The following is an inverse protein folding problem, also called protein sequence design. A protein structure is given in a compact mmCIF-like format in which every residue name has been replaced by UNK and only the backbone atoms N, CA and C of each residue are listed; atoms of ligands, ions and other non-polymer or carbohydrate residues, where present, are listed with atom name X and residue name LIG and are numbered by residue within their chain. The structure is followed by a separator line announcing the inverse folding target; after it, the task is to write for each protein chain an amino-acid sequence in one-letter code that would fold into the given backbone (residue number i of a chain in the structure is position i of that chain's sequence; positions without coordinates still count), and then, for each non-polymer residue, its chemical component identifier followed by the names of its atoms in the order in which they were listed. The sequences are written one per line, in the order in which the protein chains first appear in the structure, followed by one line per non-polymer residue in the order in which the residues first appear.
data_IF_456692265054
#
_entry.id   IF_456692265054
#
_cell.length_a   1.000
_cell.length_b   1.000
_cell.length_c   1.000
_cell.angle_alpha   90.00
_cell.angle_beta   90.00
_cell.angle_gamma   90.00
#
_symmetry.space_group_name_H-M   'P 1'
#
loop_
_entity.id
_entity.type
_entity.pdbx_description
1 polymer ?
#
# COMPACT_ATOMS: atom_id res chain seq x y z
N UNK A 1 20.89 -8.53 -43.98
CA UNK A 1 20.75 -8.68 -41.97
C UNK A 1 19.71 -7.91 -41.42
N UNK A 2 19.72 -6.58 -42.48
CA UNK A 2 18.26 -5.96 -41.75
C UNK A 2 16.41 -6.51 -41.77
N UNK A 3 16.25 -7.66 -42.62
CA UNK A 3 15.06 -7.72 -42.76
C UNK A 3 15.22 -8.88 -41.86
N UNK A 4 15.99 -10.22 -40.99
CA UNK A 4 15.60 -10.54 -39.61
C UNK A 4 15.49 -10.17 -38.35
N UNK A 5 15.99 -8.44 -38.67
CA UNK A 5 15.53 -7.93 -37.55
C UNK A 5 14.29 -7.32 -37.22
N UNK A 6 13.67 -6.89 -38.22
CA UNK A 6 12.70 -6.29 -38.60
C UNK A 6 11.25 -7.73 -38.00
N UNK A 7 11.58 -8.34 -38.75
CA UNK A 7 10.90 -9.98 -38.17
C UNK A 7 10.60 -10.54 -36.89
N UNK A 8 12.32 -10.31 -36.37
CA UNK A 8 12.09 -10.19 -34.49
C UNK A 8 11.45 -9.42 -33.80
N UNK A 9 11.48 -8.10 -34.17
CA UNK A 9 11.10 -7.09 -33.53
C UNK A 9 9.65 -7.08 -33.74
N UNK A 10 8.60 -7.22 -34.63
CA UNK A 10 6.96 -8.00 -34.82
C UNK A 10 7.15 -9.05 -34.11
N UNK A 11 7.94 -10.31 -34.53
CA UNK A 11 7.55 -11.24 -33.25
C UNK A 11 7.59 -11.26 -32.03
N UNK A 12 8.54 -10.01 -31.42
CA UNK A 12 8.47 -9.94 -30.11
C UNK A 12 7.44 -9.01 -29.62
N UNK A 13 6.99 -8.07 -30.70
CA UNK A 13 5.43 -7.14 -30.17
C UNK A 13 4.21 -8.10 -29.37
N UNK A 14 4.12 -9.02 -30.31
CA UNK A 14 2.85 -9.69 -29.97
C UNK A 14 2.97 -10.47 -28.49
N UNK A 15 4.12 -11.36 -27.99
CA UNK A 15 3.91 -11.64 -26.91
C UNK A 15 4.21 -10.49 -25.65
N UNK A 16 4.85 -9.32 -26.02
CA UNK A 16 5.30 -8.08 -25.01
C UNK A 16 3.52 -7.57 -24.76
N UNK A 17 3.05 -7.08 -25.74
CA UNK A 17 1.32 -6.70 -25.60
C UNK A 17 0.46 -7.82 -24.78
N UNK A 18 0.90 -8.64 -25.15
CA UNK A 18 -0.11 -10.02 -24.28
C UNK A 18 0.60 -9.92 -23.07
N UNK A 19 1.49 -9.64 -22.35
CA UNK A 19 2.28 -9.94 -21.37
C UNK A 19 1.81 -8.58 -20.39
N UNK A 20 1.83 -6.86 -21.25
CA UNK A 20 1.20 -5.93 -20.63
C UNK A 20 -0.34 -5.82 -20.40
N UNK A 21 -1.11 -6.42 -21.29
CA UNK A 21 -2.57 -6.62 -21.31
C UNK A 21 -2.52 -8.01 -20.19
N UNK A 22 -2.47 -8.33 -20.16
CA UNK A 22 -2.53 -9.67 -19.17
C UNK A 22 -2.12 -8.80 -17.30
N UNK A 23 -0.82 -8.27 -17.02
CA UNK A 23 -0.59 -7.73 -15.99
C UNK A 23 -1.33 -7.04 -15.95
N UNK A 24 -1.90 -5.66 -16.98
CA UNK A 24 -3.20 -4.75 -16.62
C UNK A 24 -4.34 -4.98 -15.85
N UNK A 25 -4.52 -6.48 -16.62
CA UNK A 25 -6.02 -7.41 -15.93
C UNK A 25 -5.58 -7.71 -14.44
N UNK A 26 -4.33 -8.20 -14.19
CA UNK A 26 -4.16 -8.59 -13.00
C UNK A 26 -4.25 -7.27 -12.18
N UNK A 27 -3.76 -6.62 -12.55
CA UNK A 27 -3.37 -4.78 -11.28
C UNK A 27 -4.91 -4.32 -10.99
N UNK A 28 -6.35 -4.71 -11.94
CA UNK A 28 -7.44 -3.81 -11.29
C UNK A 28 -7.93 -3.48 -10.10
N UNK A 29 -7.85 -4.91 -9.21
CA UNK A 29 -8.23 -4.76 -7.91
C UNK A 29 -7.56 -3.80 -6.87
N UNK A 30 -6.11 -3.91 -7.24
CA UNK A 30 -5.15 -2.72 -6.75
C UNK A 30 -5.22 -1.20 -7.39
N UNK A 31 -5.46 -0.73 -8.57
CA UNK A 31 -6.50 0.34 -9.64
C UNK A 31 -7.49 0.56 -8.65
N UNK A 32 -8.47 -0.23 -8.66
CA UNK A 32 -10.13 -0.19 -7.85
C UNK A 32 -9.15 0.50 -5.97
N UNK A 33 -8.75 -0.01 -5.61
CA UNK A 33 -8.06 -0.17 -4.45
C UNK A 33 -7.32 1.45 -3.92
N UNK A 34 -6.86 1.85 -4.90
CA UNK A 34 -5.84 3.12 -5.63
C UNK A 34 -6.75 4.42 -5.89
N UNK A 35 -7.81 3.94 -6.46
CA UNK A 35 -8.80 4.78 -6.96
C UNK A 35 -9.87 5.44 -5.54
N UNK A 36 -9.60 4.19 -4.41
CA UNK A 36 -10.21 4.83 -3.03
C UNK A 36 -9.47 5.25 -2.37
N UNK A 37 -8.19 4.83 -2.20
CA UNK A 37 -6.89 5.36 -1.67
C UNK A 37 -5.95 6.04 -2.17
N UNK A 38 -6.45 7.26 -2.84
CA UNK A 38 -4.76 7.50 -3.30
C UNK A 38 -3.77 8.07 -2.58
N UNK A 39 -2.62 7.93 -3.45
CA UNK A 39 -1.17 8.63 -2.43
C UNK A 39 -1.09 10.34 -2.93
N UNK A 40 -2.14 10.37 -1.83
CA UNK A 40 -1.17 12.08 -1.48
C UNK A 40 0.03 12.77 -1.92
N UNK A 41 0.60 13.32 -3.14
CA UNK A 41 2.45 13.80 -3.01
C UNK A 41 2.83 13.85 -2.06
N UNK A 42 4.07 14.11 -1.37
CA UNK A 42 4.29 14.24 -0.12
C UNK A 42 4.36 14.06 1.08
N UNK A 43 3.96 12.94 1.42
CA UNK A 43 3.56 11.81 2.29
C UNK A 43 4.84 11.30 2.61
N UNK A 44 5.81 11.06 3.97
CA UNK A 44 6.82 11.03 4.13
C UNK A 44 6.82 10.00 5.20
N UNK A 45 6.98 8.55 4.49
CA UNK A 45 7.05 7.42 5.79
C UNK A 45 8.25 7.72 7.22
N UNK A 46 7.62 7.63 8.05
CA UNK A 46 8.44 7.27 9.23
C UNK A 46 9.06 5.87 8.80
N UNK A 47 8.16 5.08 8.92
CA UNK A 47 9.34 3.69 8.43
C UNK A 47 8.41 2.92 7.51
N UNK A 48 9.71 1.69 6.75
CA UNK A 48 9.07 1.10 5.58
C UNK A 48 9.28 -0.67 6.17
N UNK A 49 8.73 -1.66 5.51
CA UNK A 49 9.21 -2.44 5.18
C UNK A 49 9.08 -3.63 3.88
N UNK A 50 10.14 -3.33 3.26
CA UNK A 50 9.78 -4.36 1.74
C UNK A 50 9.71 -5.82 1.70
N UNK A 51 9.58 -6.27 0.46
CA UNK A 51 9.14 -7.57 0.29
C UNK A 51 8.00 -8.28 1.08
N UNK A 52 7.15 -7.74 1.67
CA UNK A 52 6.01 -8.12 1.87
C UNK A 52 4.99 -8.64 1.17
N UNK A 53 3.95 -9.65 1.69
CA UNK A 53 2.90 -10.64 0.80
C UNK A 53 1.88 -9.49 1.50
N UNK A 54 1.44 -9.00 0.72
CA UNK A 54 -0.27 -8.58 0.79
C UNK A 54 -1.26 -9.40 -0.36
N UNK A 55 -2.69 -9.31 -0.10
CA UNK A 55 -3.53 -10.13 -0.75
C UNK A 55 -4.86 -9.64 -0.70
N UNK A 56 -5.27 -9.36 -1.71
CA UNK A 56 -6.47 -8.57 -2.31
C UNK A 56 -7.75 -9.92 -2.64
N UNK A 57 -8.82 -9.77 -1.74
CA UNK A 57 -9.96 -10.41 -1.62
C UNK A 57 -10.87 -9.73 -1.96
N UNK A 58 -11.82 -9.94 -2.85
CA UNK A 58 -13.30 -9.94 -3.16
C UNK A 58 -14.07 -10.37 -3.31
N UNK A 59 -15.50 -10.41 -3.74
CA UNK A 59 -16.70 -11.19 -3.78
C UNK A 59 -16.89 -12.31 -4.45
N UNK A 60 -15.79 -12.43 -5.07
CA UNK A 60 -15.94 -13.76 -6.28
C UNK A 60 -14.65 -14.78 -5.53
N UNK A 61 -14.63 -15.75 -5.92
CA UNK A 61 -13.74 -17.21 -5.54
C UNK A 61 -12.35 -16.79 -6.04
N UNK A 62 -12.01 -15.08 -6.27
CA UNK A 62 -10.64 -14.78 -7.09
C UNK A 62 -9.58 -13.59 -6.04
N UNK A 63 -8.63 -14.09 -5.71
CA UNK A 63 -7.83 -13.60 -5.08
C UNK A 63 -6.55 -13.01 -5.57
N UNK A 64 -5.99 -11.73 -5.25
CA UNK A 64 -5.03 -11.58 -6.20
C UNK A 64 -3.42 -11.38 -5.04
N UNK A 65 -2.48 -12.00 -4.88
CA UNK A 65 -1.66 -12.31 -3.61
C UNK A 65 -0.60 -11.23 -4.61
N UNK A 66 0.35 -10.31 -4.10
CA UNK A 66 1.25 -9.97 -4.14
C UNK A 66 2.24 -10.16 -2.83
N UNK A 67 2.83 -11.67 -3.28
CA UNK A 67 3.93 -12.37 -2.49
C UNK A 67 5.12 -11.47 -2.71
N UNK A 68 6.11 -10.86 -1.77
CA UNK A 68 6.83 -10.94 -1.81
C UNK A 68 7.60 -9.31 -2.56
N UNK A 69 6.71 -8.59 -2.92
CA UNK A 69 6.56 -7.72 -4.14
C UNK A 69 6.02 -6.68 -3.63
N UNK A 70 5.47 -6.34 -2.10
CA UNK A 70 4.71 -4.64 -1.74
C UNK A 70 5.87 -4.47 -0.46
N UNK A 71 5.90 -3.00 -0.70
CA UNK A 71 6.85 -2.51 0.73
C UNK A 71 5.34 -1.64 1.29
N UNK A 72 5.47 -2.06 2.84
CA UNK A 72 4.51 -1.82 3.50
C UNK A 72 5.19 -0.12 4.11
N UNK A 73 4.68 0.31 4.57
CA UNK A 73 5.16 1.92 5.15
C UNK A 73 4.01 2.60 6.03
N UNK A 74 4.50 2.99 6.92
CA UNK A 74 4.11 3.22 8.45
C UNK A 74 3.77 5.36 8.16
N UNK A 75 3.13 5.48 8.31
CA UNK A 75 2.88 6.87 8.09
C UNK A 75 2.21 7.60 9.05
N UNK A 76 2.52 9.09 9.75
CA UNK A 76 1.52 9.82 10.54
C UNK A 76 -0.37 9.37 10.31
N UNK A 77 -0.87 9.41 9.18
CA UNK A 77 -2.11 9.37 8.06
C UNK A 77 -2.45 7.84 8.48
N UNK A 78 -1.90 6.97 7.79
CA UNK A 78 -1.90 5.53 7.75
C UNK A 78 -0.97 4.55 6.85
N UNK A 79 -1.47 3.54 6.33
CA UNK A 79 -0.30 2.48 5.56
C UNK A 79 -0.17 3.19 4.63
N UNK A 80 0.66 3.07 3.90
CA UNK A 80 1.49 2.95 2.82
C UNK A 80 1.37 1.99 1.79
N UNK A 81 1.18 1.54 0.64
CA UNK A 81 1.54 0.25 -0.17
C UNK A 81 2.15 0.72 -1.30
N UNK A 82 3.05 0.08 -1.14
CA UNK A 82 3.49 0.05 -2.88
C UNK A 82 4.31 -0.74 -3.52
N UNK A 83 4.11 -1.32 -4.94
CA UNK A 83 4.37 -2.22 -5.47
C UNK A 83 6.23 -1.78 -5.70
N UNK A 84 7.03 -3.04 -5.36
CA UNK A 84 8.61 -2.48 -6.04
C UNK A 84 8.30 -2.47 -7.63
N UNK A 85 9.39 -1.39 -8.54
CA UNK A 85 9.98 -1.72 -9.78
C UNK A 85 10.27 -3.22 -9.78
N UNK A 86 10.02 -3.68 -11.34
CA UNK A 86 9.59 -2.91 -12.38
C UNK A 86 8.19 -3.82 -12.10
N UNK A 87 7.44 -3.88 -11.72
CA UNK A 87 6.11 -4.07 -11.00
C UNK A 87 5.22 -3.21 -10.70
N UNK A 88 5.93 -1.84 -10.41
CA UNK A 88 4.86 -1.16 -10.02
C UNK A 88 4.34 -0.29 -11.15
N UNK A 89 4.02 -0.57 -12.86
CA UNK A 89 4.05 0.47 -13.47
C UNK A 89 2.46 -0.26 -13.40
N UNK A 90 1.58 -0.67 -13.21
CA UNK A 90 0.36 -0.82 -13.52
C UNK A 90 0.05 -0.68 -11.62
N UNK A 91 0.72 -0.34 -10.70
CA UNK A 91 -0.22 -0.54 -9.47
C UNK A 91 0.63 0.80 -8.66
N UNK A 92 -0.06 1.58 -8.87
CA UNK A 92 0.09 3.15 -8.13
C UNK A 92 0.13 3.07 -7.07
N UNK A 93 0.48 4.10 -5.96
CA UNK A 93 0.94 3.69 -4.38
C UNK A 93 -0.63 3.62 -3.73
N UNK A 94 -0.84 3.20 -2.74
CA UNK A 94 -1.68 3.04 -1.75
C UNK A 94 -1.79 3.72 -0.46
N UNK A 95 -2.38 4.88 0.07
CA UNK A 95 -2.61 5.42 1.63
C UNK A 95 -3.65 4.92 2.12
N UNK A 96 -3.80 4.07 2.90
CA UNK A 96 -4.82 3.77 3.38
C UNK A 96 -4.80 4.36 4.69
N UNK A 97 -5.88 5.34 5.17
CA UNK A 97 -6.32 6.34 6.58
C UNK A 97 -6.43 4.82 7.92
N UNK A 98 -6.27 5.52 9.23
CA UNK A 98 -6.14 3.89 10.15
C UNK A 98 -7.68 4.32 10.57
N UNK A 99 -8.18 5.19 10.22
CA UNK A 99 -9.58 5.89 10.60
C UNK A 99 -10.55 4.92 9.63
N UNK A 100 -10.47 4.53 8.76
CA UNK A 100 -10.92 3.73 7.56
C UNK A 100 -11.01 2.11 7.48
N UNK A 101 -9.84 1.79 8.39
CA UNK A 101 -9.39 0.48 8.43
C UNK A 101 -10.21 -0.12 9.57
N UNK A 102 -10.65 -1.33 9.44
CA UNK A 102 -11.47 -2.08 10.85
C UNK A 102 -10.51 -3.49 10.52
N UNK A 103 -9.50 -3.74 11.33
CA UNK A 103 -8.70 -5.27 11.76
C UNK A 103 -9.37 -6.18 12.39
N UNK A 104 -9.38 -7.44 11.67
CA UNK A 104 -9.98 -8.61 11.96
C UNK A 104 -9.14 -10.07 11.95
N UNK A 105 -8.94 -10.36 12.99
CA UNK A 105 -8.03 -11.85 12.73
C UNK A 105 -8.98 -12.73 12.45
N UNK A 106 -7.76 -13.07 10.84
CA UNK A 106 -8.85 -14.21 10.05
C UNK A 106 -7.57 -15.02 9.87
N UNK A 107 -7.79 -16.41 10.26
CA UNK A 107 -6.75 -17.45 9.57
C UNK A 107 -7.64 -18.00 7.99
N UNK A 108 -6.09 -17.68 7.56
CA UNK A 108 -6.39 -17.74 5.63
C UNK A 108 -5.75 -19.30 6.02
N UNK A 109 -6.10 -20.26 4.92
CA UNK A 109 -5.96 -21.67 5.13
C UNK A 109 -3.87 -21.47 4.75
N UNK A 110 -3.49 -21.20 3.53
CA UNK A 110 -2.36 -21.42 3.26
C UNK A 110 -1.39 -20.72 3.56
N UNK A 111 -2.10 -19.66 4.66
CA UNK A 111 -1.45 -18.55 4.78
C UNK A 111 -0.65 -18.36 6.41
N UNK A 112 -1.40 -19.22 7.35
CA UNK A 112 -1.11 -19.09 8.54
C UNK A 112 -1.66 -18.06 8.77
N UNK A 113 -1.45 -17.57 10.44
CA UNK A 113 -1.71 -16.40 11.04
C UNK A 113 -2.32 -15.15 9.94
N UNK A 114 -3.15 -14.63 9.92
CA UNK A 114 -3.23 -13.29 8.88
C UNK A 114 -4.34 -12.66 9.30
N UNK A 115 -4.25 -10.82 9.03
CA UNK A 115 -5.52 -10.12 10.12
C UNK A 115 -5.51 -9.47 8.47
N UNK A 116 -7.08 -9.70 8.68
CA UNK A 116 -7.91 -8.83 7.36
C UNK A 116 -8.44 -7.63 8.02
N UNK A 117 -8.22 -6.40 6.75
CA UNK A 117 -8.69 -5.28 6.51
C UNK A 117 -9.79 -5.49 5.78
N UNK A 118 -10.82 -4.75 6.54
CA UNK A 118 -11.93 -4.08 5.89
C UNK A 118 -12.20 -2.90 5.75
N UNK A 119 -12.34 -2.43 4.90
CA UNK A 119 -11.90 -1.08 4.23
C UNK A 119 -13.15 -0.26 4.03
N UNK A 120 -13.59 1.04 4.43
CA UNK A 120 -14.75 1.36 4.51
C UNK A 120 -15.12 1.99 3.19
N UNK A 121 -14.31 2.81 2.50
CA UNK A 121 -13.91 3.25 1.08
C UNK A 121 -14.11 2.34 -0.45
N UNK A 122 -13.09 1.23 -0.45
CA UNK A 122 -13.01 0.35 -1.30
C UNK A 122 -14.31 -0.76 -1.29
N UNK A 123 -15.07 -1.14 -0.52
CA UNK A 123 -16.49 -1.20 -0.24
C UNK A 123 -16.08 -2.91 -0.30
N UNK A 124 -16.75 -3.96 -0.68
CA UNK A 124 -16.12 -5.25 -0.74
C UNK A 124 -14.62 -5.88 -0.70
N UNK A 125 -13.68 -4.84 -0.98
CA UNK A 125 -12.54 -5.21 -1.30
C UNK A 125 -11.85 -5.64 0.00
N UNK A 126 -11.23 -6.86 0.63
CA UNK A 126 -10.39 -7.11 1.76
C UNK A 126 -9.28 -7.10 1.42
N UNK A 127 -7.92 -6.27 2.38
CA UNK A 127 -7.03 -6.83 1.97
C UNK A 127 -6.77 -7.66 3.33
N UNK A 128 -5.42 -8.45 2.75
CA UNK A 128 -4.77 -9.38 4.41
C UNK A 128 -3.52 -9.31 4.49
N UNK A 129 -3.12 -8.91 5.32
CA UNK A 129 -2.11 -9.21 5.64
C UNK A 129 -0.95 -10.28 6.82
N UNK A 130 0.03 -10.41 6.74
CA UNK A 130 0.67 -11.23 8.02
C UNK A 130 0.54 -10.47 9.31
N UNK A 131 0.24 -11.27 10.14
CA UNK A 131 0.16 -11.14 11.43
C UNK A 131 1.75 -10.29 11.77
N UNK A 132 2.46 -10.81 11.66
CA UNK A 132 4.21 -10.32 11.94
C UNK A 132 4.36 -9.29 11.43
N UNK A 133 3.44 -8.69 10.30
CA UNK A 133 3.25 -7.21 9.58
C UNK A 133 1.93 -6.19 10.34
N UNK A 134 1.33 -6.86 11.27
CA UNK A 134 0.27 -6.09 11.39
C UNK A 134 1.09 -5.92 13.21
N UNK A 135 1.72 -6.41 14.00
CA UNK A 135 2.20 -6.54 14.92
C UNK A 135 3.40 -5.36 14.74
N UNK A 136 4.07 -5.40 13.83
CA UNK A 136 4.86 -4.19 13.49
C UNK A 136 4.70 -2.82 13.22
N UNK A 137 3.48 -3.14 12.17
CA UNK A 137 2.93 -1.61 12.23
C UNK A 137 2.36 -0.89 13.29
N UNK A 138 1.66 -1.97 14.00
CA UNK A 138 0.92 -1.39 15.35
C UNK A 138 2.43 -0.86 16.28
N UNK A 139 3.47 -1.83 16.71
CA UNK A 139 4.86 -1.38 16.91
C UNK A 139 4.73 0.01 16.65
N UNK A 140 5.31 0.43 15.62
CA UNK A 140 5.54 1.60 14.91
C UNK A 140 4.62 3.13 15.19
N UNK A 141 3.25 2.40 15.06
CA UNK A 141 2.02 3.70 14.99
C UNK A 141 2.10 4.02 17.41
N UNK A 142 2.31 3.37 17.51
CA UNK A 142 2.91 2.93 19.46
C UNK A 142 4.03 4.34 19.31
N UNK A 143 5.16 3.72 18.83
CA UNK A 143 5.65 4.18 18.86
C UNK A 143 5.79 5.97 18.46
N UNK A 144 5.33 6.37 16.96
CA UNK A 144 5.02 7.34 16.78
C UNK A 144 4.02 8.45 17.86
N UNK A 145 3.07 7.68 18.22
CA UNK A 145 1.97 7.83 19.42
C UNK A 145 2.96 8.66 20.30
N UNK A 146 3.72 7.59 20.96
CA UNK A 146 4.73 8.38 21.90
C UNK A 146 5.65 9.31 21.72
N UNK A 147 6.01 9.80 20.37
CA UNK A 147 6.96 11.00 19.98
C UNK A 147 6.06 11.98 19.93
N UNK A 148 4.60 12.15 19.50
CA UNK A 148 4.11 13.55 19.24
C UNK A 148 3.77 13.96 20.98
N UNK A 149 3.74 12.83 21.96
CA UNK A 149 3.53 13.66 23.10
C UNK A 149 4.23 14.11 23.84
N UNK A 150 5.82 13.84 23.27
CA UNK A 150 6.99 14.19 23.96
C UNK A 150 7.38 15.66 23.26
N UNK A 151 6.65 16.17 22.21
CA UNK A 151 6.77 17.41 21.75
C UNK A 151 6.19 18.67 22.05
N UNK A 152 7.12 19.48 23.02
CA UNK A 152 6.56 20.41 24.36
C UNK A 152 5.93 21.71 23.12
N UNK A 153 4.79 22.38 23.61
CA UNK A 153 4.01 23.28 22.91
C UNK A 153 5.21 23.87 23.24
N UNK A 154 5.95 25.05 22.31
CA UNK A 154 6.73 25.66 22.23
C UNK A 154 6.28 27.26 22.50
N UNK A 155 6.55 27.47 24.03
CA UNK A 155 5.58 29.00 25.16
C UNK A 155 6.39 30.38 24.07
N UNK A 156 6.86 29.81 23.17
CA UNK A 156 7.38 31.07 22.50
C UNK A 156 6.41 31.70 21.55
N UNK A 157 4.89 30.73 21.40
CA UNK A 157 4.01 31.76 20.58
C UNK A 157 2.84 32.49 21.56
N UNK A 158 2.80 32.10 23.18
CA UNK A 158 2.50 33.19 23.58
C UNK A 158 2.99 34.45 24.53
N UNK A 159 4.48 34.61 24.06
CA UNK A 159 5.10 35.69 24.49
C UNK A 159 4.83 37.29 22.95
N UNK A 160 4.63 36.68 22.14
CA UNK A 160 4.04 37.64 20.71
C UNK A 160 2.90 38.34 21.34
N UNK A 161 1.77 37.73 21.49
CA UNK A 161 0.01 38.03 22.24
C UNK A 161 0.54 39.40 23.20
N UNK A 162 1.06 39.54 23.96
CA UNK A 162 1.44 40.33 25.63
C UNK A 162 1.58 41.90 25.65
N UNK A 163 2.82 42.07 24.82
CA UNK A 163 3.54 43.08 24.12
C UNK A 163 3.08 44.19 23.20
N UNK A 164 1.66 44.27 22.95
CA UNK A 164 0.43 45.11 22.34
C UNK A 164 -0.23 45.62 23.38
N UNK A 165 0.39 46.35 24.37
CA UNK A 165 -0.26 47.21 25.41
C UNK A 165 -0.03 48.59 25.21
#
# INVERSE_FOLDING_TARGET
MIGNLLFYLMSLSLPFGLVLAMSKRCSERWNRLARAYPVVSGIECVTKRTMQTVILDGVSLQWNSYKGIVTVGVTSKGILLKVMPPFSIFHPPILIPYRECQVEPRRWYLIGKTVQYTLRQAGELKLILHEDTQEWIESQVASLAIAQADTPISEDEFAVMQTTG
#
